data_IF_546569404734
#
_entry.id   IF_546569404734
#
_cell.length_a   1.000
_cell.length_b   1.000
_cell.length_c   1.000
_cell.angle_alpha   90.00
_cell.angle_beta   90.00
_cell.angle_gamma   90.00
#
_symmetry.space_group_name_H-M   'P 1'
#
loop_
_entity.id
_entity.type
_entity.pdbx_description
1 polymer ?
#
# COMPACT_ATOMS: atom_id res chain seq x y z
N UNK A 1 5.45 20.19 -45.22
CA UNK A 1 4.16 19.40 -44.53
C UNK A 1 4.82 17.79 -44.45
N UNK A 2 6.16 17.87 -44.85
CA UNK A 2 7.12 16.76 -44.44
C UNK A 2 7.96 17.09 -43.18
N UNK A 3 8.55 18.31 -43.02
CA UNK A 3 9.10 18.41 -41.93
C UNK A 3 8.53 17.90 -40.48
N UNK A 4 7.28 18.91 -40.64
CA UNK A 4 6.06 18.72 -39.47
C UNK A 4 5.97 17.25 -39.35
N UNK A 5 6.00 16.39 -40.32
CA UNK A 5 5.70 14.72 -40.30
C UNK A 5 6.88 14.14 -39.51
N UNK A 6 8.13 14.44 -39.62
CA UNK A 6 9.48 13.92 -39.32
C UNK A 6 9.68 14.65 -38.06
N UNK A 7 9.27 15.91 -37.97
CA UNK A 7 9.51 16.23 -36.45
C UNK A 7 8.71 15.40 -35.28
N UNK A 8 7.81 14.94 -35.91
CA UNK A 8 5.92 14.40 -35.11
C UNK A 8 6.98 12.66 -34.90
N UNK A 9 7.38 12.66 -36.19
CA UNK A 9 7.59 11.23 -35.94
C UNK A 9 9.11 11.17 -35.09
N UNK A 10 9.80 11.79 -35.23
CA UNK A 10 10.87 11.79 -34.01
C UNK A 10 10.43 12.01 -32.70
N UNK A 11 9.43 13.36 -31.97
CA UNK A 11 9.16 12.94 -30.88
C UNK A 11 8.45 11.89 -30.06
N UNK A 12 7.85 11.66 -31.10
CA UNK A 12 6.94 10.15 -30.66
C UNK A 12 8.05 8.78 -30.62
N UNK A 13 8.63 8.84 -31.49
CA UNK A 13 10.06 8.08 -30.85
C UNK A 13 10.40 8.00 -29.84
N UNK A 14 10.89 9.22 -29.78
CA UNK A 14 11.88 9.82 -28.30
C UNK A 14 11.24 9.41 -27.01
N UNK A 15 9.47 9.75 -27.14
CA UNK A 15 8.46 9.55 -26.35
C UNK A 15 8.83 8.23 -26.31
N UNK A 16 8.56 7.19 -27.20
CA UNK A 16 8.03 5.60 -26.84
C UNK A 16 9.62 5.04 -26.26
N UNK A 17 10.54 5.56 -26.23
CA UNK A 17 11.95 5.27 -25.70
C UNK A 17 12.19 5.60 -24.66
N UNK A 18 11.37 6.98 -24.37
CA UNK A 18 11.29 7.07 -22.79
C UNK A 18 10.88 6.57 -21.80
N UNK A 19 9.50 5.66 -22.70
CA UNK A 19 8.57 4.79 -21.57
C UNK A 19 9.62 3.60 -21.10
N UNK A 20 10.54 3.57 -19.85
CA UNK A 20 10.86 2.64 -19.62
C UNK A 20 10.05 1.62 -19.35
N UNK A 21 10.14 0.50 -19.59
CA UNK A 21 9.11 -0.87 -19.10
C UNK A 21 9.32 -1.46 -17.79
N UNK A 22 8.32 -0.57 -16.61
CA UNK A 22 8.06 -0.85 -15.20
C UNK A 22 7.84 -2.30 -15.60
N UNK A 23 8.83 -2.97 -14.46
CA UNK A 23 8.44 -4.13 -14.33
C UNK A 23 7.54 -4.64 -13.17
N UNK A 24 6.61 -5.21 -12.91
CA UNK A 24 6.09 -5.45 -11.88
C UNK A 24 6.89 -6.02 -10.48
N UNK A 25 6.47 -5.42 -9.44
CA UNK A 25 7.66 -6.03 -8.18
C UNK A 25 6.55 -6.18 -7.15
N UNK A 26 6.85 -7.73 -6.47
CA UNK A 26 6.24 -7.79 -5.04
C UNK A 26 6.51 -7.34 -4.53
N UNK A 27 5.89 -6.46 -3.32
CA UNK A 27 6.36 -5.63 -2.23
C UNK A 27 5.24 -5.97 -1.28
N UNK A 28 6.38 -6.08 0.07
CA UNK A 28 5.64 -6.96 1.33
C UNK A 28 5.06 -5.44 2.04
N UNK A 29 3.85 -5.60 2.22
CA UNK A 29 3.09 -4.43 3.28
C UNK A 29 2.46 -5.16 3.95
N UNK A 30 2.66 -4.88 5.38
CA UNK A 30 1.51 -5.45 6.20
C UNK A 30 0.30 -4.86 6.21
N UNK A 31 -0.47 -5.88 7.02
CA UNK A 31 -1.90 -5.98 7.18
C UNK A 31 -2.30 -4.80 7.79
N UNK A 32 -3.70 -4.00 7.74
CA UNK A 32 -4.27 -3.39 8.23
C UNK A 32 -4.17 -4.35 9.92
N UNK A 33 -4.36 -3.25 10.78
CA UNK A 33 -4.41 -3.60 12.34
C UNK A 33 -6.10 -3.90 12.73
N UNK A 34 -6.72 -2.61 12.15
CA UNK A 34 -8.16 -2.28 12.43
C UNK A 34 -9.15 -2.93 11.56
N UNK A 35 -9.99 -3.31 11.90
CA UNK A 35 -11.80 -3.97 11.72
C UNK A 35 -12.91 -2.83 12.25
N UNK A 36 -14.13 -3.32 11.25
CA UNK A 36 -15.37 -2.25 12.16
C UNK A 36 -16.09 -3.44 11.94
N UNK A 37 -17.15 -3.50 13.12
CA UNK A 37 -18.09 -4.55 13.29
C UNK A 37 -19.13 -4.69 11.83
N UNK A 38 -19.14 -5.93 11.93
CA UNK A 38 -20.01 -6.66 10.83
C UNK A 38 -19.83 -6.10 9.42
N UNK A 39 -18.40 -5.95 9.28
CA UNK A 39 -17.55 -5.65 7.87
C UNK A 39 -16.90 -6.61 7.34
N UNK A 40 -16.53 -6.98 6.40
CA UNK A 40 -15.50 -7.49 6.10
C UNK A 40 -14.04 -7.12 6.55
N UNK A 41 -13.41 -7.92 6.60
CA UNK A 41 -11.59 -7.48 6.98
C UNK A 41 -10.76 -8.27 6.03
N UNK A 42 -9.69 -7.63 5.88
CA UNK A 42 -8.82 -8.58 4.77
C UNK A 42 -7.33 -8.60 5.66
N UNK A 43 -7.05 -10.15 6.28
CA UNK A 43 -6.28 -10.20 6.70
C UNK A 43 -4.68 -10.26 5.59
N UNK A 44 -4.01 -9.35 5.52
CA UNK A 44 -2.70 -8.92 4.45
C UNK A 44 -2.05 -10.53 4.69
N UNK A 45 -1.74 -11.08 4.17
CA UNK A 45 -0.28 -11.74 4.31
C UNK A 45 1.26 -11.90 2.69
N UNK A 46 1.34 -11.11 2.35
CA UNK A 46 2.20 -11.42 1.43
C UNK A 46 3.82 -11.52 2.01
N UNK A 47 4.16 -12.39 1.16
CA UNK A 47 5.61 -13.23 1.37
C UNK A 47 5.83 -12.99 -0.12
N UNK A 48 6.73 -12.43 -0.83
CA UNK A 48 7.33 -11.94 -1.78
C UNK A 48 8.61 -12.91 -1.80
N UNK A 49 8.94 -13.64 -3.12
CA UNK A 49 9.86 -14.55 -3.23
C UNK A 49 10.91 -13.84 -3.75
N UNK A 50 12.17 -13.73 -3.54
CA UNK A 50 13.64 -13.36 -3.71
C UNK A 50 13.76 -13.17 -5.40
N UNK A 51 13.18 -14.49 -6.19
CA UNK A 51 13.44 -14.72 -7.10
C UNK A 51 12.21 -15.76 -7.57
N UNK A 52 11.10 -14.71 -8.86
CA UNK A 52 10.19 -15.40 -9.11
C UNK A 52 9.58 -16.32 -10.47
N UNK A 53 10.84 -16.77 -11.17
CA UNK A 53 11.12 -17.68 -12.21
C UNK A 53 11.47 -19.46 -11.56
N UNK A 54 11.75 -19.13 -10.24
CA UNK A 54 11.82 -20.33 -9.04
C UNK A 54 10.20 -21.09 -9.09
N UNK A 55 10.32 -21.68 -9.24
CA UNK A 55 8.36 -22.84 -8.62
C UNK A 55 8.98 -23.20 -7.39
N UNK A 56 8.10 -23.25 -7.00
CA UNK A 56 8.03 -23.32 -4.85
C UNK A 56 6.92 -23.84 -4.88
N UNK A 57 6.29 -25.02 -3.95
CA UNK A 57 5.46 -25.96 -3.12
C UNK A 57 5.26 -24.62 -2.08
N UNK A 58 4.18 -23.69 -2.10
CA UNK A 58 4.16 -23.19 -1.29
C UNK A 58 2.92 -23.70 -0.01
N UNK A 59 2.99 -23.97 0.83
CA UNK A 59 2.30 -24.32 2.11
C UNK A 59 1.82 -23.47 3.55
N UNK A 60 0.74 -22.98 3.50
CA UNK A 60 0.00 -21.46 4.22
C UNK A 60 -0.28 -22.18 5.73
N UNK A 61 -0.51 -21.77 6.57
CA UNK A 61 -1.05 -22.30 8.06
C UNK A 61 -1.10 -20.87 8.48
N UNK A 62 -2.60 -20.88 8.76
CA UNK A 62 -2.84 -19.59 9.47
C UNK A 62 -3.51 -20.09 11.05
N UNK A 63 -2.97 -19.42 11.95
CA UNK A 63 -3.56 -19.37 12.96
C UNK A 63 -3.98 -18.22 14.08
N UNK A 64 -4.93 -18.60 14.94
CA UNK A 64 -5.70 -17.37 15.82
C UNK A 64 -5.14 -17.72 17.00
N UNK A 65 -4.16 -16.56 17.95
CA UNK A 65 -4.20 -16.61 19.18
C UNK A 65 -5.05 -16.10 19.99
N UNK A 66 -6.00 -16.65 21.09
CA UNK A 66 -6.86 -16.33 21.88
C UNK A 66 -5.82 -15.54 23.19
N UNK A 67 -6.92 -14.35 23.43
CA UNK A 67 -6.22 -14.09 24.18
C UNK A 67 -6.03 -15.05 26.02
N UNK A 68 -6.61 -16.12 25.88
CA UNK A 68 -6.21 -17.59 27.17
C UNK A 68 -4.78 -17.65 26.58
N UNK A 69 -4.39 -17.40 25.42
CA UNK A 69 -3.16 -18.51 25.08
C UNK A 69 -2.85 -19.46 24.23
N UNK A 70 -4.32 -19.93 23.99
CA UNK A 70 -4.52 -21.12 22.87
C UNK A 70 -4.54 -20.50 21.62
N UNK A 71 -3.70 -21.66 21.21
CA UNK A 71 -3.79 -21.40 19.33
C UNK A 71 -4.54 -22.41 18.73
N UNK A 72 -5.60 -21.83 17.50
CA UNK A 72 -6.40 -22.91 16.83
C UNK A 72 -6.03 -22.21 15.16
N UNK A 73 -5.81 -23.47 14.90
CA UNK A 73 -5.51 -23.62 13.52
C UNK A 73 -6.87 -23.39 12.70
N UNK A 74 -6.80 -21.79 11.70
CA UNK A 74 -8.22 -22.00 11.37
C UNK A 74 -8.06 -21.95 10.10
N UNK A 75 -7.08 -21.69 8.96
CA UNK A 75 -7.34 -22.07 7.42
C UNK A 75 -5.73 -22.63 6.95
N UNK A 76 -6.09 -23.47 6.03
CA UNK A 76 -5.02 -23.78 5.18
C UNK A 76 -5.03 -23.48 3.40
N UNK A 77 -4.12 -23.61 3.34
CA UNK A 77 -3.74 -23.43 2.10
C UNK A 77 -2.45 -24.60 1.33
N UNK A 78 -2.91 -25.80 0.65
CA UNK A 78 -1.94 -26.81 0.37
C UNK A 78 -2.16 -27.53 -0.55
N UNK A 79 -1.20 -27.44 -2.04
CA UNK A 79 -1.62 -28.09 -3.62
C UNK A 79 -2.53 -27.47 -4.06
N UNK A 80 -2.76 -26.51 -3.72
CA UNK A 80 -3.92 -25.37 -4.73
C UNK A 80 -5.18 -25.63 -3.94
N UNK A 81 -5.58 -26.69 -3.22
CA UNK A 81 -6.80 -26.21 -2.37
C UNK A 81 -6.56 -25.69 -0.97
N UNK A 82 -7.70 -24.93 -0.91
CA UNK A 82 -7.98 -24.01 0.62
C UNK A 82 -8.48 -25.34 1.29
N UNK A 83 -8.59 -25.22 2.51
CA UNK A 83 -9.06 -25.95 3.24
C UNK A 83 -9.62 -24.99 4.67
N UNK A 84 -10.64 -24.96 5.08
CA UNK A 84 -11.32 -24.09 6.04
C UNK A 84 -11.39 -24.83 7.63
N UNK A 85 -10.34 -24.91 8.75
CA UNK A 85 -10.33 -25.55 9.86
C UNK A 85 -11.56 -25.34 10.19
N UNK A 86 -11.84 -26.73 10.94
CA UNK A 86 -13.06 -26.55 12.00
C UNK A 86 -12.99 -25.57 13.27
N UNK A 87 -13.59 -25.20 13.45
CA UNK A 87 -13.50 -23.89 14.46
C UNK A 87 -14.37 -22.91 14.16
N UNK A 88 -14.15 -21.59 15.71
CA UNK A 88 -15.08 -20.57 15.93
C UNK A 88 -14.90 -19.84 14.27
N UNK A 89 -14.66 -19.77 13.35
CA UNK A 89 -13.90 -19.12 12.08
C UNK A 89 -14.44 -19.67 11.18
N UNK A 90 -15.01 -20.90 10.66
CA UNK A 90 -15.53 -22.16 10.02
C UNK A 90 -17.22 -21.12 9.19
N UNK A 91 -16.98 -21.69 7.72
CA UNK A 91 -17.49 -20.66 7.02
C UNK A 91 -17.63 -19.51 6.79
N UNK A 92 -16.84 -18.70 7.96
CA UNK A 92 -16.21 -17.15 7.25
C UNK A 92 -15.12 -16.55 6.74
N UNK A 93 -14.33 -17.43 6.86
CA UNK A 93 -12.78 -17.29 5.84
C UNK A 93 -13.05 -17.46 4.55
N UNK A 94 -12.58 -16.51 3.91
CA UNK A 94 -12.15 -16.83 2.36
C UNK A 94 -11.35 -16.28 1.88
N UNK A 95 -10.70 -17.14 0.80
CA UNK A 95 -9.48 -17.25 0.24
C UNK A 95 -9.04 -15.70 -0.69
N UNK A 96 -8.15 -15.19 -0.31
CA UNK A 96 -8.15 -13.81 -1.51
C UNK A 96 -6.32 -13.82 -1.17
N UNK A 97 -5.87 -14.63 -1.78
CA UNK A 97 -4.82 -14.93 -2.37
C UNK A 97 -4.62 -14.42 -3.86
N UNK A 98 -3.03 -13.90 -4.24
CA UNK A 98 -3.03 -14.70 -5.82
C UNK A 98 -2.79 -15.52 -6.43
N UNK A 99 -2.89 -16.14 -7.78
CA UNK A 99 -2.52 -17.11 -8.26
C UNK A 99 -1.14 -17.26 -8.41
N UNK A 100 -0.24 -16.24 -8.32
CA UNK A 100 1.38 -16.86 -7.96
C UNK A 100 1.72 -17.02 -6.56
N UNK A 101 1.05 -17.43 -5.77
CA UNK A 101 0.94 -17.82 -4.12
C UNK A 101 2.00 -16.54 -3.85
N UNK A 102 2.20 -15.35 -3.98
CA UNK A 102 3.03 -14.39 -3.29
C UNK A 102 2.24 -13.74 -2.59
N UNK A 103 0.78 -13.41 -2.53
CA UNK A 103 -0.47 -12.76 -1.79
C UNK A 103 -0.94 -14.10 -0.87
N UNK A 104 -1.12 -14.14 0.26
CA UNK A 104 -1.37 -15.03 0.54
C UNK A 104 -2.87 -15.05 1.84
N UNK A 105 -3.15 -13.71 0.73
CA UNK A 105 -4.18 -13.02 2.50
C UNK A 105 -5.46 -14.36 2.55
N UNK A 106 -6.44 -13.91 3.71
CA UNK A 106 -7.69 -14.48 3.62
C UNK A 106 -8.42 -13.50 3.92
N UNK A 107 -9.77 -13.50 3.82
CA UNK A 107 -11.16 -12.48 4.49
C UNK A 107 -11.79 -13.04 5.10
N UNK A 108 -12.29 -12.23 6.61
CA UNK A 108 -13.21 -12.63 7.71
C UNK A 108 -14.08 -12.00 6.99
N UNK A 109 -15.61 -12.55 7.26
CA UNK A 109 -16.44 -12.19 6.77
C UNK A 109 -17.19 -11.87 8.22
N UNK A 110 -18.14 -10.94 8.11
CA UNK A 110 -19.32 -10.27 9.34
C UNK A 110 -18.07 -10.74 10.54
N UNK A 111 -17.23 -9.52 10.44
CA UNK A 111 -16.54 -9.45 11.48
C UNK A 111 -16.91 -9.20 13.21
N UNK A 112 -17.02 -9.84 14.32
CA UNK A 112 -17.46 -9.41 15.48
C UNK A 112 -16.18 -9.19 16.60
N UNK A 113 -16.70 -8.28 17.61
CA UNK A 113 -15.53 -8.09 18.66
C UNK A 113 -14.97 -9.44 19.09
N UNK A 114 -15.64 -10.62 19.28
CA UNK A 114 -15.27 -11.61 19.70
C UNK A 114 -13.76 -11.96 18.51
N UNK A 115 -13.54 -11.68 17.65
CA UNK A 115 -12.91 -11.79 16.12
C UNK A 115 -11.39 -10.75 16.17
N UNK A 116 -11.32 -9.59 17.45
CA UNK A 116 -9.99 -9.32 17.76
C UNK A 116 -9.02 -10.32 18.64
N UNK A 117 -7.50 -10.56 18.40
CA UNK A 117 -6.42 -10.94 18.99
C UNK A 117 -5.48 -10.94 17.66
N UNK A 118 -4.83 -11.94 17.64
CA UNK A 118 -3.51 -12.32 17.19
C UNK A 118 -3.59 -12.93 16.08
N UNK A 119 -3.65 -12.72 14.96
CA UNK A 119 -3.58 -13.66 13.98
C UNK A 119 -2.04 -13.79 13.50
N UNK A 120 -1.90 -15.53 12.71
CA UNK A 120 -0.49 -15.80 12.24
C UNK A 120 -0.50 -16.49 11.00
N UNK A 121 0.31 -15.78 9.81
CA UNK A 121 0.55 -16.33 8.71
C UNK A 121 1.77 -17.32 8.74
N UNK A 122 2.26 -18.05 8.75
CA UNK A 122 3.01 -19.15 8.31
C UNK A 122 3.02 -19.72 7.09
N UNK A 123 4.53 -19.62 6.41
CA UNK A 123 3.89 -19.77 5.07
C UNK A 123 5.26 -20.61 4.75
N UNK A 124 5.39 -21.74 4.69
CA UNK A 124 6.49 -22.50 4.16
C UNK A 124 6.66 -22.83 2.92
N UNK A 125 7.52 -22.83 1.91
CA UNK A 125 8.01 -23.23 0.75
C UNK A 125 9.17 -24.20 0.60
N UNK A 126 8.09 -24.98 -0.54
CA UNK A 126 9.57 -26.09 -0.49
C UNK A 126 10.30 -25.67 -2.27
N UNK A 127 11.15 -25.35 -2.61
CA UNK A 127 12.00 -24.86 -3.81
C UNK A 127 12.12 -26.07 -4.60
N UNK A 128 11.93 -26.31 -5.88
CA UNK A 128 12.03 -27.42 -6.72
C UNK A 128 13.82 -27.26 -7.38
N UNK A 129 14.53 -27.22 -7.35
CA UNK A 129 15.86 -27.17 -7.74
C UNK A 129 15.87 -28.74 -8.49
N UNK A 130 16.81 -28.64 -9.53
CA UNK A 130 17.11 -29.77 -10.24
C UNK A 130 18.23 -30.78 -9.42
N UNK A 131 18.67 -30.16 -8.35
CA UNK A 131 20.04 -31.20 -7.69
C UNK A 131 19.27 -31.00 -6.02
N UNK A 132 18.45 -29.84 -5.82
CA UNK A 132 18.70 -29.78 -4.27
C UNK A 132 16.83 -29.33 -3.98
N UNK A 133 16.70 -29.64 -3.24
CA UNK A 133 15.26 -28.84 -2.82
C UNK A 133 15.26 -27.87 -1.31
N UNK A 134 15.63 -26.46 -1.10
CA UNK A 134 15.76 -26.23 -0.39
C UNK A 134 14.24 -25.93 0.12
N UNK A 135 14.20 -25.58 1.79
CA UNK A 135 12.72 -25.14 2.42
C UNK A 135 12.93 -23.70 3.08
N UNK A 136 11.81 -22.94 2.88
CA UNK A 136 11.59 -21.38 3.63
C UNK A 136 10.66 -21.38 4.32
N UNK A 137 10.69 -20.80 5.61
CA UNK A 137 9.50 -20.42 6.60
C UNK A 137 9.71 -19.09 7.13
N UNK A 138 8.32 -18.43 6.68
CA UNK A 138 8.14 -17.34 7.25
C UNK A 138 7.12 -17.19 8.36
N UNK A 139 7.01 -16.21 9.27
CA UNK A 139 5.64 -16.37 9.77
C UNK A 139 5.71 -14.80 10.17
N UNK A 140 4.57 -14.15 9.92
CA UNK A 140 4.17 -12.78 9.92
C UNK A 140 2.59 -12.89 10.73
N UNK A 141 2.89 -11.86 11.60
CA UNK A 141 1.83 -11.80 12.91
C UNK A 141 1.14 -10.55 12.82
N UNK A 142 0.25 -10.41 12.90
CA UNK A 142 -1.26 -9.56 12.70
C UNK A 142 -1.91 -9.37 14.02
N UNK A 143 -2.11 -8.22 14.71
CA UNK A 143 -2.47 -7.91 15.57
C UNK A 143 -3.93 -6.95 15.26
N UNK A 144 -5.16 -7.69 15.43
CA UNK A 144 -6.60 -7.16 15.08
C UNK A 144 -7.38 -6.77 16.02
N UNK A 145 -7.93 -5.66 16.19
CA UNK A 145 -8.52 -4.62 16.94
C UNK A 145 -9.79 -4.51 16.02
N UNK A 146 -10.95 -5.25 16.73
CA UNK A 146 -12.40 -4.83 16.48
C UNK A 146 -13.21 -3.40 16.95
N UNK A 147 -13.26 -2.50 15.89
CA UNK A 147 -13.84 -1.12 16.68
C UNK A 147 -15.49 -0.81 15.85
N UNK A 148 -16.04 -0.40 16.62
CA UNK A 148 -17.75 -0.18 15.75
C UNK A 148 -17.46 0.36 15.00
N UNK A 149 -16.50 1.94 14.91
CA UNK A 149 -16.81 2.74 13.70
C UNK A 149 -15.35 2.83 13.28
N UNK A 150 -15.01 2.77 11.80
CA UNK A 150 -13.56 2.85 11.33
C UNK A 150 -12.98 4.15 12.13
N UNK A 151 -11.39 4.04 11.98
CA UNK A 151 -10.56 5.08 12.51
C UNK A 151 -10.56 6.06 11.52
N UNK A 152 -10.79 7.23 11.54
CA UNK A 152 -9.85 9.03 10.43
C UNK A 152 -8.22 8.23 10.50
N UNK A 153 -8.21 8.94 9.10
CA UNK A 153 -6.81 8.81 9.18
C UNK A 153 -6.25 10.13 9.31
N UNK A 154 -5.59 10.08 10.71
CA UNK A 154 -5.55 11.73 11.20
C UNK A 154 -4.18 12.05 10.73
N UNK A 155 -3.33 11.14 9.66
CA UNK A 155 -2.07 11.27 8.81
C UNK A 155 -2.85 11.75 7.61
N UNK A 156 -3.69 11.44 7.16
CA UNK A 156 -4.49 12.07 5.87
C UNK A 156 -4.89 13.26 6.39
N UNK A 157 -5.55 13.83 7.56
CA UNK A 157 -6.04 15.50 7.96
C UNK A 157 -4.60 16.28 8.43
N UNK A 158 -3.78 15.68 9.07
CA UNK A 158 -2.68 16.76 9.12
C UNK A 158 -1.99 16.95 7.72
N UNK A 159 -1.93 15.95 6.88
CA UNK A 159 -1.03 16.66 5.45
C UNK A 159 -2.42 17.31 5.20
N UNK A 160 -3.72 17.21 4.93
CA UNK A 160 -4.19 18.64 4.38
C UNK A 160 -4.10 19.79 4.80
N UNK A 161 -4.23 19.87 6.15
CA UNK A 161 -4.52 21.30 6.80
C UNK A 161 -3.05 21.70 6.96
N UNK A 162 -1.98 20.48 7.06
CA UNK A 162 -0.35 21.43 6.38
C UNK A 162 -0.10 21.90 4.92
N UNK A 163 -0.51 21.42 3.92
CA UNK A 163 -1.27 21.72 2.90
C UNK A 163 -1.53 23.22 3.34
N UNK A 164 -2.62 23.79 3.69
CA UNK A 164 -3.61 24.99 3.13
C UNK A 164 -2.65 25.71 4.11
N UNK A 165 -2.21 25.34 5.10
CA UNK A 165 -1.39 26.24 6.28
C UNK A 165 -0.15 27.21 5.27
N UNK A 166 0.56 26.29 4.35
CA UNK A 166 1.90 26.34 3.76
C UNK A 166 1.67 27.45 2.13
N UNK A 167 0.43 26.67 1.71
CA UNK A 167 -0.34 27.98 0.76
C UNK A 167 -0.79 29.11 1.01
N UNK A 168 -1.62 29.18 2.56
CA UNK A 168 -1.71 30.81 2.96
C UNK A 168 -0.60 31.50 3.33
N UNK A 169 0.60 30.92 3.87
CA UNK A 169 1.56 31.14 4.22
C UNK A 169 2.73 31.80 2.83
N UNK A 170 2.38 31.12 1.94
CA UNK A 170 3.51 31.31 0.78
C UNK A 170 2.62 32.38 -0.16
N UNK A 171 1.07 32.33 -0.13
CA UNK A 171 0.44 33.45 -0.93
C UNK A 171 0.57 34.71 -0.33
N UNK A 172 -0.02 35.09 0.81
CA UNK A 172 0.71 36.02 1.82
C UNK A 172 1.85 36.81 1.57
N UNK A 173 2.93 35.95 1.96
CA UNK A 173 4.84 36.21 1.72
C UNK A 173 4.26 37.05 -0.34
N UNK A 174 4.16 36.31 -1.00
CA UNK A 174 4.00 36.57 -2.31
C UNK A 174 3.38 37.89 -2.37
N UNK A 175 2.23 38.49 -1.61
CA UNK A 175 1.42 39.35 -1.64
C UNK A 175 2.49 40.31 -0.51
N UNK A 176 2.78 40.25 0.23
CA UNK A 176 3.78 41.21 1.02
C UNK A 176 4.55 41.38 -0.08
N UNK A 177 5.69 41.28 -0.74
CA UNK A 177 6.49 41.22 -1.89
C UNK A 177 6.16 41.99 -2.97
N UNK A 178 5.34 41.83 -3.93
CA UNK A 178 4.33 42.21 -4.74
C UNK A 178 4.48 43.86 -4.13
N UNK A 179 3.10 43.67 -3.31
CA UNK A 179 3.00 45.04 -3.06
C UNK A 179 4.01 46.05 -2.17
N UNK A 180 5.55 45.47 -1.45
CA UNK A 180 6.81 46.12 -1.45
C UNK A 180 7.48 46.50 -3.17
N UNK A 181 7.47 45.58 -3.64
CA UNK A 181 7.95 45.85 -4.52
C UNK A 181 7.44 47.42 -5.61
N UNK A 182 6.03 46.74 -5.46
CA UNK A 182 5.08 47.82 -6.45
C UNK A 182 5.23 49.54 -5.64
N UNK A 183 5.41 49.80 -4.28
CA UNK A 183 5.99 50.54 -3.50
C UNK A 183 6.98 51.09 -3.94
N UNK A 184 8.07 50.77 -4.18
CA UNK A 184 9.37 50.75 -4.52
C UNK A 184 9.46 51.27 -5.74
N UNK A 185 8.60 50.85 -6.72
CA UNK A 185 8.41 51.29 -8.10
C UNK A 185 8.23 52.32 -8.10
N UNK A 186 6.92 52.59 -7.98
CA UNK A 186 6.50 53.74 -7.89
C UNK A 186 7.16 55.08 -6.96
N UNK A 187 7.64 54.76 -6.29
CA UNK A 187 8.21 55.87 -5.38
C UNK A 187 9.91 56.17 -6.40
N UNK A 188 10.16 55.20 -7.23
CA UNK A 188 11.27 55.72 -8.25
C UNK A 188 10.73 56.25 -9.50
N UNK A 189 9.88 56.09 -10.14
CA UNK A 189 8.70 56.67 -11.06
C UNK A 189 8.65 58.41 -10.82
N UNK A 190 8.31 58.17 -9.44
CA UNK A 190 7.74 59.73 -8.68
C UNK A 190 9.44 60.73 -9.21
N UNK A 191 10.86 60.19 -8.48
CA UNK A 191 11.68 61.15 -8.40
C UNK A 191 12.65 61.01 -9.48
N UNK A 192 11.96 60.20 -10.98
CA UNK A 192 12.65 60.07 -12.10
C UNK A 192 12.27 61.38 -12.75
N UNK A 193 10.97 61.43 -12.77
CA UNK A 193 10.00 62.69 -12.85
C UNK A 193 10.21 64.05 -12.34
N UNK A 194 10.33 64.54 -11.10
CA UNK A 194 11.02 65.62 -10.63
C UNK A 194 12.25 66.25 -10.82
N UNK A 195 13.13 65.01 -11.46
CA UNK A 195 14.58 64.97 -11.59
C UNK A 195 14.12 65.81 -13.60
N UNK A 196 13.45 65.31 -14.43
CA UNK A 196 13.34 65.88 -15.56
C UNK A 196 12.32 66.85 -15.79
N UNK A 197 12.63 67.91 -14.78
CA UNK A 197 11.66 69.83 -15.04
C UNK A 197 13.03 71.22 -14.39
#
# INVERSE_FOLDING_TARGET
MLTLNRVLLNTVAFLILSVQLCRPVCVDVPSDTEAVLGTQMRLTCISCMKREEVKARTLVNWFYFSDSGDVTHIYKYENSKETDVDGPFKGRLVWNGSKDLQDLSIVILNVTLNDSGLYQCQVSREFDFRFFTPTFSITKNISLTVKEKASEDTTAIYSEIMMYVLLVFLTFWLLVEMVYCYRKISKSDDQAQDTAY
#
